data_IF_060751272066
#
_entry.id   IF_060751272066
#
_cell.length_a   1.000
_cell.length_b   1.000
_cell.length_c   1.000
_cell.angle_alpha   90.00
_cell.angle_beta   90.00
_cell.angle_gamma   90.00
#
_symmetry.space_group_name_H-M   'P 1'
#
loop_
_entity.id
_entity.type
_entity.pdbx_description
1 polymer ?
#
# COMPACT_ATOMS: atom_id res chain seq x y z
N UNK A 1 4.26 -10.61 -9.49
CA UNK A 1 4.91 -10.23 -9.25
C UNK A 1 4.99 -9.60 -7.90
N UNK A 2 6.00 -9.32 -7.03
CA UNK A 2 6.04 -8.83 -6.19
C UNK A 2 6.28 -7.35 -5.59
N UNK A 3 5.55 -6.73 -5.01
CA UNK A 3 5.80 -5.00 -4.96
C UNK A 3 5.89 -4.63 -3.33
N UNK A 4 6.65 -3.65 -3.09
CA UNK A 4 6.88 -2.84 -2.06
C UNK A 4 6.41 -1.69 -2.25
N UNK A 5 5.65 -1.50 -1.05
CA UNK A 5 4.96 0.21 -0.99
C UNK A 5 5.15 0.70 0.33
N UNK A 6 5.92 2.19 0.46
CA UNK A 6 5.92 2.63 1.72
C UNK A 6 5.30 4.01 1.52
N UNK A 7 4.22 4.11 2.37
CA UNK A 7 3.34 5.11 2.91
C UNK A 7 3.73 6.15 4.14
N UNK A 8 3.93 7.40 4.19
CA UNK A 8 3.80 8.24 5.37
C UNK A 8 2.57 9.22 5.46
N UNK A 9 1.77 9.01 4.87
CA UNK A 9 0.35 9.90 4.65
C UNK A 9 -1.06 9.59 4.44
N UNK A 10 -1.84 10.47 4.57
CA UNK A 10 -2.85 9.95 4.00
C UNK A 10 -3.19 10.41 2.19
N UNK A 11 -2.42 11.03 2.13
CA UNK A 11 -2.67 11.71 0.37
C UNK A 11 -1.67 10.90 -0.09
N UNK A 12 -0.88 10.08 0.42
CA UNK A 12 0.72 8.89 -0.39
C UNK A 12 -0.69 7.28 -0.02
N UNK A 13 -1.48 7.42 0.83
CA UNK A 13 -1.95 6.33 0.74
C UNK A 13 -3.44 6.10 -0.41
N UNK A 14 -4.01 7.09 -0.89
CA UNK A 14 -4.76 7.83 -1.88
C UNK A 14 -4.06 7.63 -2.71
N UNK A 15 -2.98 7.59 -3.32
CA UNK A 15 -2.35 7.70 -4.70
C UNK A 15 -1.71 6.19 -4.64
N UNK A 16 -1.10 6.19 -3.82
CA UNK A 16 -0.55 4.13 -3.63
C UNK A 16 -1.98 3.09 -4.01
N UNK A 17 -2.94 3.07 -3.50
CA UNK A 17 -3.95 2.68 -3.69
C UNK A 17 -4.17 2.45 -5.20
N UNK A 18 -4.57 3.95 -5.82
CA UNK A 18 -4.74 3.93 -6.85
C UNK A 18 -3.59 3.17 -8.28
N UNK A 19 -2.05 3.23 -7.77
CA UNK A 19 -1.41 2.52 -8.58
C UNK A 19 -1.74 1.11 -8.19
N UNK A 20 -2.19 1.05 -6.67
CA UNK A 20 -2.07 -1.11 -6.65
C UNK A 20 -2.92 -1.21 -7.80
N UNK A 21 -4.70 -0.79 -7.65
CA UNK A 21 -5.21 -1.32 -8.60
C UNK A 21 -4.58 -1.02 -9.88
N UNK A 22 -4.50 0.20 -10.52
CA UNK A 22 -3.89 -0.35 -11.82
C UNK A 22 -2.77 -1.66 -12.20
N UNK A 23 -1.85 -1.57 -11.23
CA UNK A 23 -1.00 -2.90 -11.19
C UNK A 23 -1.38 -4.04 -11.27
N UNK A 24 -2.34 -4.13 -10.39
CA UNK A 24 -3.34 -5.65 -10.43
C UNK A 24 -4.14 -5.76 -11.58
N UNK A 25 -4.93 -4.91 -12.46
CA UNK A 25 -4.91 -5.16 -13.75
C UNK A 25 -4.08 -5.99 -14.65
N UNK A 26 -3.08 -4.71 -14.49
CA UNK A 26 -1.90 -5.48 -15.56
C UNK A 26 -0.95 -6.93 -14.72
N UNK A 27 -1.30 -6.84 -13.74
CA UNK A 27 -0.55 -8.59 -12.97
C UNK A 27 -1.51 -8.86 -12.14
N UNK A 28 -2.21 -10.38 -12.54
CA UNK A 28 -3.00 -10.66 -11.82
C UNK A 28 -2.15 -11.61 -10.70
N UNK A 29 -1.29 -11.74 -10.42
CA UNK A 29 -0.41 -12.60 -9.65
C UNK A 29 0.36 -11.42 -8.42
N UNK A 30 -0.11 -10.30 -8.37
CA UNK A 30 0.91 -8.99 -8.09
C UNK A 30 0.70 -9.02 -6.60
N UNK A 31 1.58 -9.27 -5.77
CA UNK A 31 2.00 -9.67 -4.59
C UNK A 31 2.10 -8.43 -3.77
N UNK A 32 1.20 -7.75 -2.84
CA UNK A 32 1.93 -6.47 -2.85
C UNK A 32 1.89 -6.56 -0.97
N UNK A 33 3.02 -5.91 -0.51
CA UNK A 33 3.53 -5.72 0.84
C UNK A 33 3.69 -4.21 1.35
N UNK A 34 3.27 -3.74 2.29
CA UNK A 34 3.39 -2.68 2.26
C UNK A 34 3.20 -1.85 3.91
N UNK A 35 3.35 -0.35 4.16
CA UNK A 35 3.26 0.37 5.15
C UNK A 35 2.50 1.72 4.18
N UNK A 36 1.22 1.42 4.55
CA UNK A 36 0.46 2.16 4.14
C UNK A 36 -1.13 2.23 5.23
N UNK A 37 -1.98 3.10 4.73
CA UNK A 37 -3.10 3.15 5.22
C UNK A 37 -4.67 2.29 4.99
N UNK A 38 -5.31 2.34 5.05
CA UNK A 38 -6.57 1.71 5.01
C UNK A 38 -7.35 1.82 3.56
N UNK A 39 -6.94 2.83 2.58
CA UNK A 39 -7.42 2.60 0.88
C UNK A 39 -6.24 1.24 0.42
N UNK A 40 -5.11 1.38 0.95
CA UNK A 40 -3.87 0.50 0.36
C UNK A 40 -4.55 -1.17 1.13
N UNK A 41 -4.94 -0.79 1.97
CA UNK A 41 -5.55 -1.97 3.13
C UNK A 41 -6.95 -2.78 2.15
N UNK A 42 -7.75 -1.39 1.40
CA UNK A 42 -8.77 -2.52 0.79
C UNK A 42 -8.38 -3.01 -0.81
N UNK A 43 -7.68 -2.84 -1.54
CA UNK A 43 -7.14 -2.73 -2.67
C UNK A 43 -6.80 -4.84 -2.22
N UNK A 44 -6.17 -4.59 -1.61
CA UNK A 44 -5.74 -6.13 -1.17
C UNK A 44 -4.23 -5.88 -0.59
N UNK A 45 -3.49 -7.10 -0.61
CA UNK A 45 -2.50 -7.18 -0.59
C UNK A 45 -1.90 -7.42 1.00
N UNK A 46 -0.84 -7.64 1.47
CA UNK A 46 -0.10 -7.69 2.92
C UNK A 46 0.00 -6.34 3.95
N UNK A 47 -0.52 -5.97 4.83
CA UNK A 47 -0.32 -4.18 4.90
C UNK A 47 0.47 -4.57 6.49
N UNK A 48 1.89 -3.91 6.57
CA UNK A 48 3.26 -4.84 7.67
C UNK A 48 2.73 -3.84 8.61
N UNK A 49 2.87 -2.34 8.21
CA UNK A 49 1.86 -1.49 9.46
C UNK A 49 1.02 -0.41 8.78
N UNK A 50 0.50 0.17 9.51
CA UNK A 50 -0.51 1.61 9.45
C UNK A 50 0.88 2.60 9.09
N UNK A 51 0.43 3.58 8.00
CA UNK A 51 1.45 5.00 8.12
C UNK A 51 1.39 5.50 9.59
N UNK A 52 0.56 5.42 10.06
CA UNK A 52 0.15 6.39 11.35
C UNK A 52 1.24 5.59 12.34
N UNK A 53 1.91 4.37 12.77
CA UNK A 53 2.70 3.93 13.36
C UNK A 53 3.87 4.36 12.88
N UNK A 54 4.26 4.73 11.80
CA UNK A 54 5.40 5.14 11.13
C UNK A 54 5.77 6.59 12.54
N UNK A 55 4.69 7.54 12.50
CA UNK A 55 5.09 8.37 13.07
C UNK A 55 5.68 8.82 14.42
N UNK A 56 5.55 7.07 14.97
CA UNK A 56 6.02 6.90 16.07
C UNK A 56 7.76 6.59 15.82
N UNK A 57 8.41 6.10 15.21
CA UNK A 57 9.22 5.38 15.10
C UNK A 57 10.51 6.76 14.46
N UNK A 58 10.12 7.65 14.81
CA UNK A 58 11.07 8.81 13.65
C UNK A 58 11.04 9.68 14.91
#
# INVERSE_FOLDING_TARGET
MKYYLIVGEASGDLHASNLMRALKEQDVDADFRFFGGDLMSAVGGTRVKHYKELAYMG
#
